data_IF_246259732072
#
_entry.id   IF_246259732072
#
_cell.length_a   1.000
_cell.length_b   1.000
_cell.length_c   1.000
_cell.angle_alpha   90.00
_cell.angle_beta   90.00
_cell.angle_gamma   90.00
#
_symmetry.space_group_name_H-M   'P 1'
#
loop_
_entity.id
_entity.type
_entity.pdbx_description
1 polymer ?
#
# COMPACT_ATOMS: atom_id res chain seq x y z
N UNK A 1 84.86 3.02 -7.83
CA UNK A 1 85.26 2.48 -8.73
C UNK A 1 84.85 1.36 -9.38
N UNK A 2 83.94 1.04 -10.49
CA UNK A 2 83.56 -0.47 -10.99
C UNK A 2 82.94 -1.16 -10.60
N UNK A 3 81.24 -1.25 -10.85
CA UNK A 3 80.57 -2.04 -12.12
C UNK A 3 80.36 -3.04 -10.92
N UNK A 4 79.45 -3.92 -11.43
CA UNK A 4 78.33 -4.51 -12.39
C UNK A 4 77.10 -4.55 -12.18
N UNK A 5 75.85 -4.09 -12.68
CA UNK A 5 74.77 -4.89 -12.42
C UNK A 5 74.62 -6.30 -13.50
N UNK A 6 73.73 -7.46 -13.41
CA UNK A 6 72.82 -7.50 -14.28
C UNK A 6 71.36 -8.73 -13.20
N UNK A 7 70.16 -7.77 -13.70
CA UNK A 7 69.65 -7.97 -14.93
C UNK A 7 68.94 -9.45 -14.20
N UNK A 8 67.91 -9.83 -13.60
CA UNK A 8 67.29 -10.88 -13.76
C UNK A 8 65.38 -10.48 -14.41
N UNK A 9 65.28 -11.12 -15.57
CA UNK A 9 64.38 -10.93 -16.57
C UNK A 9 62.98 -11.64 -15.48
N UNK A 10 62.15 -11.41 -15.25
CA UNK A 10 60.78 -11.28 -14.66
C UNK A 10 59.91 -11.36 -16.34
N UNK A 11 59.73 -11.58 -17.10
CA UNK A 11 58.78 -11.59 -17.85
C UNK A 11 57.63 -12.34 -18.32
N UNK A 12 56.52 -12.49 -17.69
CA UNK A 12 55.43 -13.44 -17.79
C UNK A 12 53.81 -13.06 -17.73
N UNK A 13 53.27 -12.38 -18.21
CA UNK A 13 52.42 -12.20 -18.72
C UNK A 13 50.91 -13.64 -18.58
N UNK A 14 50.37 -13.27 -17.17
CA UNK A 14 48.79 -13.64 -17.89
C UNK A 14 47.67 -13.38 -17.32
N UNK A 15 46.86 -12.66 -17.76
CA UNK A 15 44.93 -12.39 -17.25
C UNK A 15 44.39 -13.30 -17.09
N UNK A 16 43.68 -13.48 -15.73
CA UNK A 16 42.55 -14.19 -15.74
C UNK A 16 41.29 -13.32 -15.21
N UNK A 17 40.43 -12.55 -16.02
CA UNK A 17 39.36 -11.49 -15.79
C UNK A 17 38.72 -11.94 -14.63
N UNK A 18 38.79 -11.54 -13.08
CA UNK A 18 37.74 -11.77 -12.47
C UNK A 18 36.99 -10.24 -12.69
N UNK A 19 35.81 -10.76 -13.73
CA UNK A 19 34.76 -9.81 -14.32
C UNK A 19 33.74 -10.57 -13.83
N UNK A 20 33.18 -11.13 -12.81
CA UNK A 20 31.61 -11.35 -12.85
C UNK A 20 30.95 -9.94 -12.39
N UNK A 21 30.58 -9.23 -13.40
CA UNK A 21 29.30 -8.57 -13.15
C UNK A 21 28.08 -8.97 -12.55
N UNK A 22 27.87 -9.41 -11.64
CA UNK A 22 26.61 -9.80 -11.13
C UNK A 22 25.39 -8.46 -11.40
N UNK A 23 25.61 -8.35 -12.54
CA UNK A 23 23.90 -7.59 -13.20
C UNK A 23 22.82 -8.32 -12.28
N UNK A 24 22.60 -8.35 -10.95
CA UNK A 24 21.03 -8.45 -10.58
C UNK A 24 20.37 -8.37 -11.40
N UNK A 25 19.86 -9.04 -11.98
CA UNK A 25 18.55 -9.49 -12.86
C UNK A 25 17.46 -8.44 -11.61
N UNK A 26 16.77 -7.27 -11.96
CA UNK A 26 15.73 -6.72 -10.88
C UNK A 26 14.55 -7.25 -11.97
N UNK A 27 14.03 -8.58 -10.80
CA UNK A 27 13.07 -8.69 -11.53
C UNK A 27 12.38 -7.83 -11.55
N UNK A 28 11.48 -7.38 -12.68
CA UNK A 28 10.27 -6.32 -12.73
C UNK A 28 8.92 -7.28 -12.34
N UNK A 29 9.34 -6.72 -11.01
CA UNK A 29 7.92 -6.63 -10.60
C UNK A 29 6.60 -6.19 -11.10
N UNK A 30 5.88 -6.77 -11.74
CA UNK A 30 4.83 -6.24 -12.76
C UNK A 30 3.66 -4.94 -11.72
N UNK A 31 3.92 -4.06 -12.02
CA UNK A 31 3.38 -2.79 -11.43
C UNK A 31 1.81 -3.23 -11.53
N UNK A 32 1.21 -3.82 -11.36
CA UNK A 32 -0.10 -3.89 -11.57
C UNK A 32 -0.52 -2.22 -11.29
N UNK A 33 -0.91 -1.54 -12.49
CA UNK A 33 -1.65 -0.08 -12.37
C UNK A 33 -2.84 -0.13 -11.30
N UNK A 34 -3.00 0.65 -10.44
CA UNK A 34 -4.30 0.45 -9.97
C UNK A 34 -4.89 1.78 -11.24
N UNK A 35 -6.08 1.44 -10.85
CA UNK A 35 -7.60 1.89 -12.12
C UNK A 35 -7.67 3.24 -11.27
N UNK A 36 -7.68 3.41 -10.01
CA UNK A 36 -8.04 5.04 -9.30
C UNK A 36 -6.93 5.26 -8.18
N UNK A 37 -6.80 6.71 -8.15
CA UNK A 37 -6.43 7.34 -6.80
C UNK A 37 -7.61 7.92 -5.98
N UNK A 38 -6.88 7.65 -4.73
CA UNK A 38 -8.00 8.16 -3.66
C UNK A 38 -7.31 8.70 -2.53
N UNK A 39 -7.63 9.96 -1.70
CA UNK A 39 -7.00 10.28 -0.53
C UNK A 39 -8.01 9.45 0.65
N UNK A 40 -7.14 8.68 1.44
CA UNK A 40 -7.65 8.22 3.09
C UNK A 40 -7.19 9.13 3.78
N UNK A 41 -7.95 9.52 4.83
CA UNK A 41 -7.93 9.99 6.21
C UNK A 41 -8.39 9.36 7.35
N UNK A 42 -7.23 9.06 8.16
CA UNK A 42 -7.59 8.29 9.48
C UNK A 42 -7.28 8.69 10.58
N UNK A 43 -8.65 8.98 11.18
CA UNK A 43 -8.67 9.73 12.61
C UNK A 43 -9.36 8.95 13.58
N UNK A 44 -8.73 7.25 13.25
CA UNK A 44 -9.49 6.42 14.75
C UNK A 44 -8.16 6.16 15.72
N UNK A 45 -6.95 5.09 14.92
CA UNK A 45 -5.83 4.65 15.51
C UNK A 45 -5.12 4.14 14.27
N UNK A 46 -3.73 4.49 14.88
CA UNK A 46 -2.53 3.85 13.74
C UNK A 46 -2.83 2.56 13.34
N UNK A 47 -3.11 2.47 11.82
CA UNK A 47 -3.75 1.19 11.30
C UNK A 47 -3.35 0.73 10.00
N UNK A 48 -3.51 -0.37 9.65
CA UNK A 48 -3.53 -0.79 8.52
C UNK A 48 -5.36 -1.08 7.60
N UNK A 49 -5.09 -0.37 6.69
CA UNK A 49 -6.27 0.05 6.11
C UNK A 49 -5.94 -0.78 4.89
N UNK A 50 -7.56 -1.38 4.20
CA UNK A 50 -7.50 -2.31 2.85
C UNK A 50 -9.34 -1.84 2.19
N UNK A 51 -8.89 -1.42 1.12
CA UNK A 51 -10.31 -0.90 0.19
C UNK A 51 -10.27 -1.72 -1.14
N UNK A 52 -11.21 -2.88 -1.18
CA UNK A 52 -11.03 -4.15 -1.63
C UNK A 52 -12.40 -3.80 -2.82
N UNK A 53 -12.02 -4.43 -4.30
CA UNK A 53 -13.55 -4.30 -5.02
C UNK A 53 -14.52 -5.32 -4.30
N UNK A 54 -15.70 -4.84 -4.46
CA UNK A 54 -16.73 -5.57 -3.55
C UNK A 54 -16.99 -7.39 -4.49
N UNK A 55 -16.72 -8.19 -4.18
CA UNK A 55 -16.64 -9.55 -4.64
C UNK A 55 -17.47 -10.35 -3.87
N UNK A 56 -18.20 -11.53 -4.30
CA UNK A 56 -17.95 -12.69 -3.48
C UNK A 56 -17.02 -13.32 -3.02
N UNK A 57 -15.75 -13.33 -3.53
CA UNK A 57 -14.19 -13.35 -2.86
C UNK A 57 -14.25 -12.68 -2.12
N UNK A 58 -13.92 -11.71 -2.16
CA UNK A 58 -13.64 -10.39 -0.89
C UNK A 58 -14.59 -10.47 0.31
N UNK A 59 -15.93 -10.87 0.02
CA UNK A 59 -17.13 -10.93 1.45
C UNK A 59 -16.68 -12.41 2.16
N UNK A 60 -16.30 -13.07 1.29
CA UNK A 60 -15.98 -14.69 1.91
C UNK A 60 -14.75 -14.44 2.67
N UNK A 61 -14.14 -14.40 2.73
CA UNK A 61 -11.97 -13.84 3.17
C UNK A 61 -11.94 -13.33 4.33
N UNK A 62 -11.53 -13.52 5.23
CA UNK A 62 -10.91 -13.04 5.86
C UNK A 62 -9.26 -12.71 6.34
N UNK A 63 -8.76 -13.07 4.96
CA UNK A 63 -7.11 -12.73 4.30
C UNK A 63 -7.25 -12.56 3.51
N UNK A 64 -7.07 -10.80 3.15
CA UNK A 64 -7.06 -9.43 2.28
C UNK A 64 -5.86 -9.22 1.83
N UNK A 65 -4.53 -9.83 1.94
CA UNK A 65 -3.43 -9.98 1.47
C UNK A 65 -2.41 -8.27 2.03
N UNK A 66 -1.68 -8.03 1.46
CA UNK A 66 -1.19 -6.64 1.74
C UNK A 66 -2.48 -5.10 1.89
N UNK A 67 -2.16 -4.55 2.96
CA UNK A 67 -3.26 -3.51 2.90
C UNK A 67 -3.01 -2.56 1.70
N UNK A 68 -3.79 -2.13 1.57
CA UNK A 68 -3.44 -0.65 0.51
C UNK A 68 -2.97 0.60 1.34
N UNK A 69 -3.11 0.71 2.59
CA UNK A 69 -2.53 1.14 3.11
C UNK A 69 -1.79 1.42 4.90
N UNK A 70 -0.67 1.74 5.07
CA UNK A 70 -0.78 1.88 6.64
C UNK A 70 -0.17 2.93 6.85
N UNK A 71 -1.32 3.76 7.66
CA UNK A 71 -1.32 4.96 7.98
C UNK A 71 -1.34 5.83 9.61
N UNK A 72 -0.82 6.78 10.14
CA UNK A 72 -0.61 7.00 11.64
C UNK A 72 -2.34 7.42 11.93
N UNK A 73 -2.55 8.25 13.16
CA UNK A 73 -3.69 8.93 13.50
C UNK A 73 -3.66 10.38 13.06
N UNK A 74 -4.43 10.45 12.30
CA UNK A 74 -4.84 12.41 11.70
C UNK A 74 -4.10 12.46 10.19
N UNK A 75 -3.45 11.12 9.40
CA UNK A 75 -2.73 11.20 8.23
C UNK A 75 -3.56 11.21 7.22
N UNK A 76 -3.34 12.12 6.18
CA UNK A 76 -3.90 11.70 5.11
C UNK A 76 -2.81 11.47 3.87
N UNK A 77 -3.74 10.40 3.39
CA UNK A 77 -2.59 10.05 2.17
C UNK A 77 -3.31 9.11 1.27
N UNK A 78 -2.38 9.32 0.08
CA UNK A 78 -3.16 9.15 -1.86
C UNK A 78 -2.82 7.75 -1.53
N UNK A 79 -3.70 7.02 -2.29
CA UNK A 79 -3.67 5.58 -2.25
C UNK A 79 -4.24 5.11 -4.05
N UNK A 80 -3.60 4.41 -4.31
CA UNK A 80 -4.08 3.41 -5.62
C UNK A 80 -5.05 2.46 -5.12
N UNK A 81 -6.14 2.38 -5.77
CA UNK A 81 -7.27 1.02 -5.79
C UNK A 81 -7.81 0.61 -6.99
N UNK A 82 -7.61 -0.87 -6.55
CA UNK A 82 -8.18 -1.35 -7.96
C UNK A 82 -9.59 -1.12 -8.22
N UNK A 83 -9.57 -1.73 -10.09
CA UNK A 83 -11.56 -1.20 -10.20
C UNK A 83 -12.22 -1.66 -8.75
N UNK A 84 -13.16 -1.20 -9.37
CA UNK A 84 -14.79 -1.22 -8.16
C UNK A 84 -15.12 -2.84 -8.44
N UNK A 85 -15.97 -3.51 -7.74
CA UNK A 85 -16.48 -4.77 -8.01
C UNK A 85 -17.60 -4.68 -9.03
N UNK A 86 -18.29 -5.74 -9.76
CA UNK A 86 -19.27 -5.54 -10.99
C UNK A 86 -20.50 -4.54 -10.44
N UNK A 87 -20.60 -4.34 -9.48
CA UNK A 87 -21.79 -3.53 -8.77
C UNK A 87 -21.15 -2.15 -8.48
N UNK A 88 -19.82 -1.69 -9.23
CA UNK A 88 -19.63 -0.27 -8.82
C UNK A 88 -19.17 0.07 -7.61
N UNK A 89 -19.31 -0.86 -6.92
CA UNK A 89 -18.68 -0.52 -5.13
C UNK A 89 -17.56 -1.46 -4.61
N UNK A 90 -17.15 -1.15 -3.72
CA UNK A 90 -16.01 -1.26 -2.90
C UNK A 90 -16.40 -1.88 -1.08
N UNK A 91 -15.85 -2.34 -0.80
CA UNK A 91 -15.22 -3.19 0.75
C UNK A 91 -14.44 -2.22 1.26
N UNK A 92 -14.08 -1.29 2.56
CA UNK A 92 -13.33 -1.11 3.57
C UNK A 92 -13.18 -2.03 4.51
N UNK A 93 -12.05 -2.35 4.94
CA UNK A 93 -11.68 -3.06 6.09
C UNK A 93 -10.09 -2.30 7.06
N UNK A 94 -10.27 -2.52 8.26
CA UNK A 94 -9.22 -1.70 9.00
C UNK A 94 -8.90 -2.34 10.31
N UNK A 95 -7.90 -2.82 10.05
CA UNK A 95 -7.19 -2.94 11.48
C UNK A 95 -6.09 -2.00 12.57
N UNK A 96 -6.83 -2.33 13.36
CA UNK A 96 -5.75 -0.78 14.06
C UNK A 96 -4.52 -1.62 15.20
N UNK A 97 -3.79 -0.60 15.54
CA UNK A 97 -2.64 -1.59 16.43
C UNK A 97 -3.00 -1.90 17.57
N UNK A 98 -4.22 -1.56 18.36
CA UNK A 98 -5.01 -2.30 19.84
C UNK A 98 -5.67 -2.98 19.39
N UNK A 99 -5.24 -3.96 18.14
CA UNK A 99 -6.33 -4.87 17.57
C UNK A 99 -7.56 -4.72 17.68
N UNK A 100 -8.26 -3.36 17.10
CA UNK A 100 -9.30 -3.30 16.75
C UNK A 100 -10.29 -3.61 15.53
N UNK A 101 -10.76 -4.09 15.21
CA UNK A 101 -11.60 -4.15 13.80
C UNK A 101 -12.24 -3.74 13.40
N UNK A 102 -12.55 -2.93 11.89
CA UNK A 102 -13.19 -1.97 11.41
C UNK A 102 -14.08 -2.40 10.33
N UNK A 103 -15.22 -2.73 9.86
CA UNK A 103 -15.41 -2.33 7.99
C UNK A 103 -16.97 -1.94 8.28
N UNK A 104 -16.88 -2.01 6.83
CA UNK A 104 -18.03 -1.32 6.27
C UNK A 104 -18.25 -1.68 4.72
N UNK A 105 -19.26 -1.87 4.01
CA UNK A 105 -19.69 -2.81 2.36
C UNK A 105 -20.12 -1.76 2.11
N UNK A 106 -20.72 -1.77 0.45
CA UNK A 106 -20.95 -1.05 -0.43
C UNK A 106 -20.77 0.38 -0.62
N UNK A 107 -19.33 0.59 -0.62
CA UNK A 107 -19.02 1.92 -0.50
C UNK A 107 -18.57 2.59 -2.06
N UNK A 108 -19.49 3.79 -2.38
CA UNK A 108 -19.28 4.47 -3.49
C UNK A 108 -17.67 4.95 -3.44
N UNK A 109 -17.27 4.86 -4.79
CA UNK A 109 -15.59 5.34 -4.56
C UNK A 109 -15.28 5.94 -6.25
N UNK A 110 -14.90 7.12 -6.32
CA UNK A 110 -14.47 7.52 -7.57
C UNK A 110 -12.82 7.76 -7.47
N UNK A 111 -12.57 7.97 -8.56
CA UNK A 111 -11.07 8.63 -8.82
C UNK A 111 -10.90 10.37 -8.18
N UNK A 112 -9.68 10.91 -7.57
CA UNK A 112 -10.11 11.87 -6.71
C UNK A 112 -10.56 12.22 -5.84
N UNK A 113 -11.39 11.02 -5.33
CA UNK A 113 -12.36 11.24 -4.01
C UNK A 113 -11.65 10.90 -3.09
N UNK A 114 -12.18 11.35 -1.46
CA UNK A 114 -11.98 10.81 -0.02
C UNK A 114 -12.45 10.19 0.57
N UNK A 115 -12.00 9.10 1.33
CA UNK A 115 -12.06 8.25 2.38
C UNK A 115 -11.94 8.91 3.74
N UNK A 116 -12.90 9.79 4.70
CA UNK A 116 -12.44 9.45 6.03
C UNK A 116 -13.32 8.75 6.81
N UNK A 117 -12.08 7.89 8.13
CA UNK A 117 -13.26 7.10 8.90
C UNK A 117 -12.37 8.40 10.52
N UNK A 118 -13.39 7.91 10.94
CA UNK A 118 -13.76 8.78 12.35
C UNK A 118 -14.59 8.28 12.70
N UNK A 119 -14.24 8.54 14.42
CA UNK A 119 -15.45 8.49 15.78
C UNK A 119 -16.51 9.49 15.51
N UNK A 120 -17.73 9.26 15.60
CA UNK A 120 -19.00 9.94 15.73
C UNK A 120 -19.35 10.35 17.11
N UNK A 121 -19.20 9.01 17.57
CA UNK A 121 -19.38 9.32 19.05
C UNK A 121 -18.84 8.20 20.21
N UNK A 122 -19.17 8.04 21.43
CA UNK A 122 -18.40 6.82 22.19
C UNK A 122 -18.35 5.40 21.46
N UNK A 123 -19.06 4.91 21.11
CA UNK A 123 -19.19 4.17 20.11
C UNK A 123 -20.13 3.93 18.61
N UNK A 124 -19.74 4.82 17.83
CA UNK A 124 -20.24 5.54 16.81
C UNK A 124 -19.29 5.77 16.19
N UNK A 125 -18.64 4.81 14.83
CA UNK A 125 -17.76 5.08 13.65
C UNK A 125 -18.39 5.09 12.43
N UNK A 126 -17.78 6.14 11.92
CA UNK A 126 -18.62 6.24 10.31
C UNK A 126 -17.38 6.22 9.48
N UNK A 127 -17.38 6.02 7.95
CA UNK A 127 -17.03 6.61 6.82
C UNK A 127 -17.52 7.77 6.02
N UNK A 128 -16.95 8.56 5.88
CA UNK A 128 -17.41 10.10 5.11
C UNK A 128 -16.37 9.50 3.57
N UNK A 129 -17.21 10.11 2.80
CA UNK A 129 -16.83 9.94 1.60
C UNK A 129 -16.99 11.55 0.52
N UNK A 130 -16.23 12.36 0.69
CA UNK A 130 -16.14 13.53 -0.01
C UNK A 130 -15.74 13.54 -1.57
N UNK A 131 -15.94 14.29 -2.44
CA UNK A 131 -15.88 14.33 -3.62
C UNK A 131 -14.82 14.60 -4.18
N UNK A 132 -13.92 14.91 -4.86
CA UNK A 132 -12.55 15.82 -5.25
C UNK A 132 -13.30 17.49 -5.12
N UNK A 133 -14.33 17.83 -5.27
CA UNK A 133 -14.24 19.46 -5.02
C UNK A 133 -14.69 19.52 -3.08
N UNK A 134 -14.48 18.69 -2.43
CA UNK A 134 -14.93 18.81 -1.04
C UNK A 134 -16.06 18.56 -0.70
N UNK A 135 -17.12 17.86 -1.74
CA UNK A 135 -18.67 18.01 -0.94
C UNK A 135 -18.59 16.24 -0.54
N UNK A 136 -19.26 16.98 0.34
CA UNK A 136 -19.64 15.63 1.38
C UNK A 136 -20.79 14.78 0.20
N UNK A 137 -20.64 13.31 -0.26
CA UNK A 137 -21.26 12.46 -0.74
C UNK A 137 -21.75 11.35 -0.05
N UNK A 138 -21.36 10.66 0.59
CA UNK A 138 -22.07 9.82 1.75
C UNK A 138 -21.29 9.16 2.41
N UNK A 139 -21.93 9.38 3.64
CA UNK A 139 -21.73 8.61 5.31
C UNK A 139 -22.01 7.56 5.64
N UNK A 140 -20.78 6.20 5.87
CA UNK A 140 -21.11 4.93 5.35
C UNK A 140 -21.49 4.85 7.32
N UNK A 141 -22.09 4.06 8.27
CA UNK A 141 -21.77 3.25 9.18
C UNK A 141 -20.39 2.57 9.29
N UNK A 142 -19.80 2.22 10.16
CA UNK A 142 -18.69 1.21 11.07
C UNK A 142 -18.92 0.40 11.36
N UNK A 143 -18.71 -0.92 11.18
CA UNK A 143 -18.85 -2.05 12.39
C UNK A 143 -17.77 -1.90 12.85
N UNK A 144 -17.25 -1.95 14.34
CA UNK A 144 -16.23 -2.23 15.13
C UNK A 144 -16.22 -3.39 16.21
N UNK A 145 -15.06 -3.73 16.29
CA UNK A 145 -15.24 -5.16 17.54
C UNK A 145 -13.75 -5.41 17.93
N UNK A 146 -13.27 -5.73 18.86
CA UNK A 146 -12.51 -6.12 19.58
C UNK A 146 -12.00 -7.42 18.25
N UNK A 147 -10.65 -8.10 18.79
CA UNK A 147 -10.29 -8.91 17.51
C UNK A 147 -9.59 -10.35 18.20
#
# INVERSE_FOLDING_TARGET
MRKIIPVLLCLFTLMVFCSCNTTKESETTATTACDRTVTIINRVNEASIWVLSDTEANRKTTVWGTPTIKTAVDESCQAGIDKPGDNGLYIFRMIDTEKMYYSSDNIALEDGWTLEIKQESTQVYVIEVTDKDGNLNATYEVFAASL
#
